data_IF_850475756657
#
_entry.id   IF_850475756657
#
_cell.length_a   1.000
_cell.length_b   1.000
_cell.length_c   1.000
_cell.angle_alpha   90.00
_cell.angle_beta   90.00
_cell.angle_gamma   90.00
#
_symmetry.space_group_name_H-M   'P 1'
#
loop_
_entity.id
_entity.type
_entity.pdbx_description
1 polymer ?
#
# COMPACT_ATOMS: atom_id res chain seq x y z
N UNK A 1 -22.44 -16.81 45.80
CA UNK A 1 -22.67 -16.93 44.10
C UNK A 1 -21.39 -16.28 43.50
N UNK A 2 -20.40 -17.70 43.57
CA UNK A 2 -19.16 -17.09 42.49
C UNK A 2 -18.78 -18.30 42.12
N UNK A 3 -19.59 -19.56 41.70
CA UNK A 3 -19.25 -20.70 41.57
C UNK A 3 -19.92 -21.14 39.88
N UNK A 4 -20.19 -20.27 39.14
CA UNK A 4 -20.83 -20.65 37.75
C UNK A 4 -20.11 -20.25 36.66
N UNK A 5 -18.70 -19.41 36.98
CA UNK A 5 -17.93 -18.96 35.62
C UNK A 5 -16.82 -19.49 35.27
N UNK A 6 -16.42 -20.68 36.57
CA UNK A 6 -15.05 -21.29 36.26
C UNK A 6 -15.42 -22.06 35.23
N UNK A 7 -16.75 -23.38 35.03
CA UNK A 7 -16.96 -23.85 34.26
C UNK A 7 -17.35 -24.00 32.47
N UNK A 8 -17.23 -22.43 32.54
CA UNK A 8 -17.34 -21.94 31.19
C UNK A 8 -16.04 -21.74 30.32
N UNK A 9 -15.26 -21.56 31.11
CA UNK A 9 -14.14 -21.43 30.42
C UNK A 9 -13.24 -23.44 30.16
N UNK A 10 -13.72 -24.18 31.04
CA UNK A 10 -13.12 -25.37 30.16
C UNK A 10 -14.13 -25.98 29.02
N UNK A 11 -14.96 -25.83 28.61
CA UNK A 11 -15.64 -26.16 27.33
C UNK A 11 -14.84 -25.45 26.01
N UNK A 12 -14.68 -24.14 26.15
CA UNK A 12 -14.29 -23.48 24.80
C UNK A 12 -12.94 -24.34 24.34
N UNK A 13 -12.08 -24.71 25.23
CA UNK A 13 -10.51 -25.21 25.29
C UNK A 13 -11.08 -26.88 24.54
N UNK A 14 -11.67 -26.87 24.43
CA UNK A 14 -11.72 -28.76 24.08
C UNK A 14 -12.51 -29.11 22.16
N UNK A 15 -12.79 -27.46 21.64
CA UNK A 15 -13.39 -27.45 20.47
C UNK A 15 -12.30 -26.96 19.24
N UNK A 16 -11.22 -26.32 19.84
CA UNK A 16 -9.82 -25.64 19.07
C UNK A 16 -8.89 -26.85 18.75
N UNK A 17 -9.04 -28.01 20.11
CA UNK A 17 -7.66 -28.96 19.50
C UNK A 17 -8.13 -29.80 18.18
N UNK A 18 -9.09 -30.27 17.91
CA UNK A 18 -9.72 -31.02 16.96
C UNK A 18 -9.85 -30.78 15.32
N UNK A 19 -9.87 -29.13 15.19
CA UNK A 19 -9.45 -28.72 13.80
C UNK A 19 -7.76 -28.42 13.34
N UNK A 20 -7.19 -28.72 14.17
CA UNK A 20 -5.46 -28.73 13.88
C UNK A 20 -5.04 -29.74 13.94
N UNK A 21 -5.74 -30.77 13.10
CA UNK A 21 -4.52 -31.99 13.13
C UNK A 21 -4.74 -33.07 10.78
N UNK A 22 -5.70 -32.60 10.37
CA UNK A 22 -6.02 -32.80 8.82
C UNK A 22 -5.54 -32.65 8.38
N UNK A 23 -4.42 -31.08 7.55
CA UNK A 23 -4.53 -30.87 6.61
C UNK A 23 -2.89 -30.43 6.60
N UNK A 24 -2.22 -31.63 7.06
CA UNK A 24 -0.99 -31.61 6.97
C UNK A 24 -0.33 -33.43 6.10
N UNK A 25 -0.94 -34.21 4.98
CA UNK A 25 -0.48 -34.43 4.12
C UNK A 25 -0.64 -34.41 2.50
N UNK A 26 0.43 -34.07 1.81
CA UNK A 26 -0.23 -33.96 0.42
C UNK A 26 1.66 -33.25 -0.44
N UNK A 27 2.73 -34.55 0.16
CA UNK A 27 4.05 -34.58 -0.63
C UNK A 27 3.93 -35.02 -1.87
N UNK A 28 4.47 -34.81 -3.04
CA UNK A 28 4.68 -35.40 -4.16
C UNK A 28 4.84 -34.82 -5.65
N UNK A 29 5.32 -35.00 -6.98
CA UNK A 29 6.91 -35.56 -6.55
C UNK A 29 7.98 -34.64 -7.77
N UNK A 30 9.30 -35.12 -7.47
CA UNK A 30 9.83 -34.57 -8.63
C UNK A 30 9.75 -35.24 -9.40
N UNK A 31 10.10 -33.94 -10.90
CA UNK A 31 10.29 -35.20 -12.05
C UNK A 31 11.76 -35.45 -12.51
N UNK A 32 11.37 -36.87 -13.40
CA UNK A 32 12.27 -36.92 -13.56
C UNK A 32 13.28 -36.90 -15.09
N UNK A 33 14.64 -37.01 -14.73
CA UNK A 33 15.52 -36.49 -16.08
C UNK A 33 15.47 -36.92 -17.23
N UNK A 34 15.77 -36.35 -18.71
CA UNK A 34 16.19 -36.59 -19.69
C UNK A 34 17.17 -36.59 -20.14
N UNK A 35 18.18 -37.33 -19.91
CA UNK A 35 19.25 -37.51 -20.81
C UNK A 35 19.32 -37.56 -21.85
N UNK A 36 19.89 -36.98 -22.49
CA UNK A 36 20.03 -37.54 -23.85
C UNK A 36 21.56 -36.60 -24.69
N UNK A 37 22.38 -37.56 -25.34
CA UNK A 37 24.02 -36.78 -25.57
C UNK A 37 23.74 -36.02 -26.71
N UNK A 38 24.36 -35.29 -27.45
CA UNK A 38 24.99 -34.59 -28.40
C UNK A 38 26.12 -33.39 -28.60
N UNK A 39 27.03 -33.77 -28.62
CA UNK A 39 28.41 -32.76 -29.19
C UNK A 39 28.55 -32.49 -30.39
N UNK A 40 28.92 -31.68 -30.78
CA UNK A 40 28.64 -29.93 -31.72
C UNK A 40 29.06 -30.24 -33.16
N UNK A 41 28.54 -29.13 -33.50
CA UNK A 41 29.64 -28.11 -34.30
C UNK A 41 29.65 -26.76 -34.20
N UNK A 42 30.32 -25.66 -33.11
CA UNK A 42 31.26 -24.96 -34.08
C UNK A 42 31.19 -24.23 -35.13
N UNK A 43 30.71 -23.24 -34.79
CA UNK A 43 30.58 -21.62 -35.42
C UNK A 43 31.34 -20.91 -34.25
N UNK A 44 32.40 -20.80 -34.04
CA UNK A 44 33.04 -19.22 -33.13
C UNK A 44 32.58 -17.91 -34.20
N UNK A 45 32.29 -17.02 -33.87
CA UNK A 45 32.62 -15.49 -34.24
C UNK A 45 32.94 -14.87 -32.68
N UNK A 46 33.77 -13.52 -33.17
CA UNK A 46 34.78 -13.21 -32.26
C UNK A 46 33.92 -12.70 -30.89
N UNK A 47 34.41 -12.46 -30.07
CA UNK A 47 33.97 -12.19 -28.53
C UNK A 47 35.04 -10.43 -29.17
N UNK A 48 33.71 -9.83 -29.24
CA UNK A 48 33.39 -8.20 -29.12
C UNK A 48 33.00 -7.66 -27.53
N UNK A 49 34.42 -7.32 -26.76
CA UNK A 49 33.60 -6.91 -25.33
C UNK A 49 32.65 -5.38 -25.89
N UNK A 50 31.50 -5.63 -24.88
CA UNK A 50 30.80 -4.62 -24.75
C UNK A 50 30.06 -4.57 -23.28
N UNK A 51 31.73 -4.25 -22.69
CA UNK A 51 31.70 -3.83 -21.32
C UNK A 51 30.98 -2.29 -21.16
N UNK A 52 29.61 -1.61 -21.02
CA UNK A 52 28.78 -1.10 -21.11
C UNK A 52 27.26 -0.52 -20.70
N UNK A 53 26.80 -0.18 -19.77
CA UNK A 53 25.68 0.49 -19.35
C UNK A 53 24.20 -1.09 -19.11
N UNK A 54 24.38 -2.33 -18.56
CA UNK A 54 23.43 -1.72 -17.79
C UNK A 54 22.79 -1.06 -16.62
N UNK A 55 21.52 -0.21 -17.36
CA UNK A 55 21.41 0.54 -15.82
C UNK A 55 20.97 0.06 -14.71
N UNK A 56 22.35 -0.09 -13.63
CA UNK A 56 21.67 -0.59 -12.16
C UNK A 56 20.43 0.38 -11.91
N UNK A 57 19.17 -0.63 -11.48
CA UNK A 57 18.70 0.41 -10.93
C UNK A 57 18.99 0.86 -9.56
N UNK A 58 19.23 2.69 -10.06
CA UNK A 58 19.45 3.37 -9.03
C UNK A 58 18.22 3.10 -7.91
N UNK A 59 18.24 2.18 -7.08
CA UNK A 59 17.86 1.71 -5.77
C UNK A 59 18.61 2.54 -4.76
N UNK A 60 17.95 4.14 -4.77
CA UNK A 60 17.91 4.82 -3.59
C UNK A 60 17.62 4.21 -2.55
N UNK A 61 18.47 4.54 -1.44
CA UNK A 61 17.82 3.91 -0.17
C UNK A 61 16.63 4.81 0.03
N UNK A 62 15.24 4.64 -0.49
CA UNK A 62 13.93 4.98 0.23
C UNK A 62 14.69 4.82 1.86
N UNK A 63 14.53 6.39 2.13
CA UNK A 63 14.97 5.95 4.18
C UNK A 63 13.77 5.45 4.54
N UNK A 64 13.74 4.12 4.59
CA UNK A 64 12.54 3.74 6.09
C UNK A 64 12.57 4.79 6.85
N UNK A 65 11.59 4.35 7.46
CA UNK A 65 11.42 5.55 9.13
C UNK A 65 11.74 4.49 10.01
N UNK A 66 11.59 3.00 9.99
CA UNK A 66 12.35 2.09 11.15
C UNK A 66 12.40 0.87 9.90
N UNK A 67 13.42 -0.14 10.51
CA UNK A 67 13.54 -1.62 9.99
C UNK A 67 12.12 -1.89 9.62
N UNK A 68 11.87 -3.40 8.66
CA UNK A 68 10.84 -3.97 8.74
C UNK A 68 10.54 -4.79 9.74
N UNK A 69 11.33 -5.06 10.50
CA UNK A 69 11.70 -6.03 11.61
C UNK A 69 11.42 -5.60 12.85
N UNK A 70 11.22 -4.40 13.00
CA UNK A 70 10.74 -3.83 14.43
C UNK A 70 9.71 -4.38 14.73
N UNK A 71 9.38 -4.10 15.85
CA UNK A 71 8.14 -4.93 16.15
C UNK A 71 7.21 -3.69 16.61
N UNK A 72 5.81 -4.38 16.24
CA UNK A 72 4.92 -3.59 15.71
C UNK A 72 4.26 -2.48 16.00
N UNK A 73 4.07 -2.51 17.14
CA UNK A 73 4.06 -1.04 18.11
C UNK A 73 5.06 0.10 17.70
N UNK A 74 6.15 -0.41 17.59
CA UNK A 74 7.06 1.00 17.13
C UNK A 74 6.69 1.13 15.67
N UNK A 75 6.91 0.24 15.17
CA UNK A 75 6.26 0.66 13.72
C UNK A 75 5.26 1.51 13.33
N UNK A 76 3.74 1.70 13.93
CA UNK A 76 2.63 2.56 14.60
C UNK A 76 3.12 3.60 14.82
N UNK A 77 4.16 3.66 15.67
CA UNK A 77 4.06 4.95 16.29
C UNK A 77 4.83 5.89 15.23
N UNK A 78 5.97 4.94 14.71
CA UNK A 78 7.09 5.76 13.91
C UNK A 78 5.73 6.49 12.65
N UNK A 79 4.80 5.47 12.06
CA UNK A 79 4.10 5.69 11.03
C UNK A 79 3.05 6.77 11.37
N UNK A 80 2.33 7.03 12.43
CA UNK A 80 1.88 8.00 13.13
C UNK A 80 2.29 9.36 13.63
N UNK A 81 3.59 9.29 14.16
CA UNK A 81 4.77 10.47 14.04
C UNK A 81 4.83 11.38 12.76
N UNK A 82 5.43 10.49 11.69
CA UNK A 82 4.64 11.25 10.29
C UNK A 82 3.66 11.73 10.12
N UNK A 83 2.55 11.13 9.63
CA UNK A 83 1.54 11.41 9.61
C UNK A 83 0.74 12.96 10.25
N UNK A 84 1.23 13.19 11.31
CA UNK A 84 0.55 13.98 11.76
C UNK A 84 1.58 15.02 11.85
N UNK A 85 2.79 15.19 10.91
CA UNK A 85 3.86 16.42 10.94
C UNK A 85 3.05 17.17 9.54
N UNK A 86 2.15 16.34 8.89
CA UNK A 86 1.44 17.26 7.62
C UNK A 86 2.42 17.56 6.48
N UNK A 87 3.70 17.12 6.84
CA UNK A 87 4.36 17.43 5.37
C UNK A 87 4.63 16.50 4.10
N UNK A 88 4.27 16.92 3.11
CA UNK A 88 4.33 15.70 1.93
C UNK A 88 5.53 14.97 1.72
N UNK A 89 6.66 15.92 2.00
CA UNK A 89 8.03 15.27 1.91
C UNK A 89 8.00 13.85 2.41
N UNK A 90 7.51 13.43 3.34
CA UNK A 90 7.46 12.20 4.28
C UNK A 90 6.50 11.77 3.78
N UNK A 91 5.89 11.50 2.20
CA UNK A 91 5.21 10.60 2.27
C UNK A 91 5.86 9.23 1.31
N UNK A 92 7.28 9.59 1.06
CA UNK A 92 7.87 8.14 0.52
C UNK A 92 8.31 7.86 2.12
N UNK A 93 8.63 7.98 2.93
CA UNK A 93 9.11 7.36 4.08
C UNK A 93 7.48 6.14 4.79
N UNK A 94 6.10 6.59 4.55
CA UNK A 94 5.31 5.72 4.50
C UNK A 94 4.74 4.96 3.75
N UNK A 95 5.32 5.08 2.69
CA UNK A 95 4.58 4.47 1.38
C UNK A 95 5.74 2.92 1.73
N UNK A 96 6.37 2.57 2.37
CA UNK A 96 7.12 1.04 1.80
C UNK A 96 5.92 0.17 3.05
N UNK A 97 5.51 0.96 3.72
CA UNK A 97 4.43 0.02 5.22
C UNK A 97 3.04 -0.01 4.18
N UNK A 98 2.73 0.24 2.89
CA UNK A 98 1.44 0.02 2.56
C UNK A 98 1.50 -1.46 2.15
N UNK A 99 2.42 -1.89 1.89
CA UNK A 99 2.57 -3.74 1.32
C UNK A 99 3.20 -4.38 2.08
N UNK A 100 2.82 -3.85 3.72
CA UNK A 100 3.52 -4.62 4.63
C UNK A 100 3.11 -5.94 4.95
N UNK A 101 2.89 -7.38 5.42
CA UNK A 101 2.45 -8.14 5.70
C UNK A 101 1.67 -8.35 6.57
N UNK A 102 2.35 -7.36 8.14
CA UNK A 102 0.86 -6.78 8.73
C UNK A 102 0.02 -6.12 8.60
N UNK A 103 -1.37 -6.60 8.74
CA UNK A 103 -2.48 -6.31 8.30
C UNK A 103 -3.08 -4.89 9.13
N UNK A 104 -2.17 -4.56 9.83
CA UNK A 104 -2.59 -3.10 10.90
C UNK A 104 -1.49 -2.24 10.39
N UNK A 105 -0.82 -2.93 10.04
CA UNK A 105 0.68 -1.71 10.07
C UNK A 105 0.41 -0.92 8.75
N UNK A 106 -0.45 -1.68 7.64
CA UNK A 106 -0.76 -1.41 5.86
C UNK A 106 -1.78 -0.48 6.70
N UNK A 107 -2.70 -0.80 7.69
CA UNK A 107 -4.05 0.51 7.56
C UNK A 107 -3.19 1.35 8.28
N UNK A 108 -2.76 1.52 9.27
CA UNK A 108 -1.93 2.36 9.94
C UNK A 108 -1.43 3.29 8.42
N UNK A 109 -0.45 2.61 7.86
CA UNK A 109 0.46 3.29 6.29
C UNK A 109 -0.82 4.26 5.73
N UNK A 110 -2.04 3.28 5.49
CA UNK A 110 -3.28 4.05 4.38
C UNK A 110 -3.50 5.27 5.06
N UNK A 111 -3.77 5.03 6.64
CA UNK A 111 -4.42 6.09 7.75
C UNK A 111 -3.52 7.08 7.48
N UNK A 112 -2.43 6.82 7.59
CA UNK A 112 -1.35 7.99 7.76
C UNK A 112 -1.17 8.80 6.32
N UNK A 113 -1.21 8.30 4.88
CA UNK A 113 -1.34 8.90 3.65
C UNK A 113 -2.66 9.94 3.58
N UNK A 114 -3.75 9.66 4.37
CA UNK A 114 -5.03 10.48 3.87
C UNK A 114 -5.00 11.24 5.25
N UNK A 115 -4.08 11.14 7.02
CA UNK A 115 -3.85 11.80 7.61
C UNK A 115 -3.25 13.18 7.04
N UNK A 116 -1.90 12.58 6.50
CA UNK A 116 -0.71 13.69 5.46
C UNK A 116 -1.87 14.69 4.66
N UNK A 117 -2.95 14.16 3.90
CA UNK A 117 -4.09 15.02 3.06
C UNK A 117 -3.09 15.26 2.30
N UNK A 118 -2.01 15.27 1.41
CA UNK A 118 -1.34 15.41 0.14
C UNK A 118 -1.96 14.75 -1.07
N UNK A 119 -2.32 15.77 -2.17
CA UNK A 119 -2.44 14.99 -3.15
C UNK A 119 -2.05 13.74 -4.19
N UNK A 120 -0.31 14.28 -3.53
CA UNK A 120 0.49 13.43 -4.49
C UNK A 120 0.51 11.77 -3.28
N UNK A 121 -0.01 11.57 -2.44
CA UNK A 121 -0.34 10.11 -2.15
C UNK A 121 -1.06 9.51 -2.86
N UNK A 122 -2.23 9.82 -4.09
CA UNK A 122 -2.63 9.19 -4.80
C UNK A 122 -2.23 8.21 -5.53
N UNK A 123 -1.39 8.74 -6.79
CA UNK A 123 -0.54 7.58 -7.13
C UNK A 123 -0.06 6.78 -6.40
N UNK A 124 0.74 7.26 -5.41
CA UNK A 124 0.87 5.67 -4.49
C UNK A 124 0.04 4.69 -3.97
N UNK A 125 -1.20 5.05 -3.50
CA UNK A 125 -1.79 4.17 -3.20
C UNK A 125 -2.54 3.73 -4.15
N UNK A 126 -2.83 4.29 -5.41
CA UNK A 126 -3.25 3.27 -6.40
C UNK A 126 -2.40 2.26 -7.01
N UNK A 127 -1.07 2.55 -6.55
CA UNK A 127 0.23 1.68 -7.10
C UNK A 127 0.50 0.09 -6.09
N UNK A 128 0.10 1.17 -4.86
CA UNK A 128 -0.38 -0.32 -3.92
C UNK A 128 -1.82 -1.07 -3.98
N UNK A 129 -2.65 -0.56 -4.35
CA UNK A 129 -3.87 -1.14 -4.61
C UNK A 129 -3.80 -1.96 -5.47
N UNK A 130 -3.25 -2.60 -6.76
CA UNK A 130 -2.64 -3.39 -7.56
C UNK A 130 -2.09 -3.90 -7.06
N UNK A 131 -1.09 -4.13 -6.07
CA UNK A 131 -0.01 -5.23 -5.67
C UNK A 131 -0.87 -5.45 -4.50
N UNK A 132 -1.80 -5.28 -3.54
CA UNK A 132 -2.14 -6.07 -2.50
C UNK A 132 -3.18 -7.09 -2.85
N UNK A 133 -3.37 -8.12 -1.95
CA UNK A 133 -3.99 -9.46 -2.31
C UNK A 133 -5.48 -9.34 -1.89
N UNK A 134 -5.46 -8.41 -1.35
CA UNK A 134 -6.81 -8.48 -0.48
C UNK A 134 -7.73 -7.41 -1.11
N UNK A 135 -8.65 -7.54 -2.04
CA UNK A 135 -9.79 -6.76 -2.87
C UNK A 135 -10.27 -6.23 -1.66
N UNK A 136 -10.49 -5.96 -0.42
CA UNK A 136 -11.40 -5.25 0.19
C UNK A 136 -10.08 -3.89 0.91
N UNK A 137 -9.19 -4.00 0.63
CA UNK A 137 -7.95 -3.23 1.06
C UNK A 137 -7.68 -2.54 -0.39
N UNK A 138 -7.73 -3.45 -1.35
CA UNK A 138 -7.07 -2.55 -2.94
C UNK A 138 -8.46 -1.27 -2.80
N UNK A 139 -9.93 -1.73 -2.54
CA UNK A 139 -10.61 -0.79 -2.89
C UNK A 139 -10.46 0.43 -1.67
N UNK A 140 -10.32 0.11 -0.28
CA UNK A 140 -9.93 0.95 -0.07
C UNK A 140 -8.93 2.27 -0.10
N UNK A 141 -8.05 1.64 -0.37
CA UNK A 141 -6.58 2.36 -0.85
C UNK A 141 -6.57 3.33 -2.50
N UNK A 142 -7.98 2.52 -3.22
CA UNK A 142 -8.68 3.54 -4.21
C UNK A 142 -9.63 4.43 -3.50
N UNK A 143 -10.36 4.33 -2.61
CA UNK A 143 -10.74 5.52 -2.52
C UNK A 143 -10.47 6.31 -2.03
N UNK A 144 -9.21 6.19 -1.19
CA UNK A 144 -8.53 6.97 -0.19
C UNK A 144 -7.84 7.81 -1.22
N UNK A 145 -7.52 7.19 -2.31
CA UNK A 145 -6.68 8.14 -3.56
C UNK A 145 -7.66 8.88 -4.15
N UNK A 146 -8.79 8.71 -4.47
CA UNK A 146 -10.21 9.35 -4.78
C UNK A 146 -10.26 10.74 -4.06
N UNK A 147 -10.37 10.66 -2.72
CA UNK A 147 -10.89 11.42 -1.63
C UNK A 147 -9.45 12.54 -1.73
N UNK A 148 -8.48 12.11 -1.74
CA UNK A 148 -7.24 12.95 -1.90
C UNK A 148 -7.02 14.03 -3.04
N UNK A 149 -7.73 13.53 -3.98
CA UNK A 149 -7.40 14.45 -4.75
C UNK A 149 -8.70 15.10 -5.18
N UNK A 150 -9.67 15.14 -4.39
CA UNK A 150 -10.61 16.01 -3.86
C UNK A 150 -10.33 17.49 -4.17
N UNK A 151 -11.06 18.76 -5.00
CA UNK A 151 -10.31 20.15 -4.26
C UNK A 151 -10.99 20.17 -3.10
N UNK A 152 -9.89 20.64 -2.22
CA UNK A 152 -10.51 21.02 -1.38
C UNK A 152 -11.22 22.23 -0.72
N UNK A 153 -11.95 21.86 0.61
CA UNK A 153 -13.77 22.97 0.29
C UNK A 153 -12.95 24.79 0.16
N UNK A 154 -11.74 25.04 0.49
CA UNK A 154 -11.44 26.13 0.80
C UNK A 154 -10.87 26.78 -0.71
N UNK A 155 -10.59 25.83 -1.34
CA UNK A 155 -10.31 26.23 -3.32
C UNK A 155 -11.32 26.43 -4.15
N UNK A 156 -12.83 25.75 -3.58
CA UNK A 156 -14.23 26.23 -4.56
C UNK A 156 -14.59 27.35 -3.82
N UNK A 157 -14.23 27.66 -2.75
CA UNK A 157 -15.01 28.91 -1.89
C UNK A 157 -13.92 29.79 -2.58
N UNK A 158 -12.56 29.89 -2.65
CA UNK A 158 -11.92 31.08 -3.26
C UNK A 158 -12.03 31.06 -4.96
N UNK A 159 -12.55 29.80 -5.30
CA UNK A 159 -12.51 29.93 -7.03
C UNK A 159 -14.14 30.60 -7.09
N UNK A 160 -15.15 30.20 -6.38
CA UNK A 160 -16.62 30.75 -6.27
C UNK A 160 -16.60 32.42 -6.32
N UNK A 161 -15.64 32.59 -5.23
CA UNK A 161 -15.80 34.43 -4.86
C UNK A 161 -15.51 35.27 -6.49
N UNK A 162 -15.41 34.60 -7.51
CA UNK A 162 -14.85 35.23 -9.22
C UNK A 162 -15.91 35.81 -9.22
N UNK A 163 -16.40 36.93 -9.12
CA UNK A 163 -17.15 37.97 -9.72
C UNK A 163 -18.93 38.17 -10.10
N UNK A 164 -19.86 38.36 -8.95
CA UNK A 164 -20.50 38.74 -10.28
C UNK A 164 -20.83 39.84 -11.16
N UNK A 165 -21.20 38.74 -12.28
CA UNK A 165 -21.32 39.67 -13.43
C UNK A 165 -22.12 40.80 -13.20
N UNK A 166 -22.20 41.49 -12.85
CA UNK A 166 -22.72 43.13 -13.19
C UNK A 166 -23.13 43.32 -14.61
N UNK A 167 -23.66 42.25 -15.22
CA UNK A 167 -24.15 42.77 -16.73
C UNK A 167 -24.84 43.88 -16.64
N UNK A 168 -24.72 45.42 -17.44
CA UNK A 168 -25.06 46.31 -17.19
C UNK A 168 -26.67 46.36 -17.67
N UNK A 169 -27.45 46.40 -16.61
CA UNK A 169 -29.34 46.86 -16.77
C UNK A 169 -29.07 48.52 -18.14
N UNK A 170 -28.88 47.75 -19.10
CA UNK A 170 -29.39 49.12 -19.95
C UNK A 170 -31.08 49.80 -19.55
N UNK A 171 -31.51 50.20 -18.55
CA UNK A 171 -32.53 51.01 -18.52
C UNK A 171 -32.95 51.16 -19.89
N UNK A 172 -34.53 50.29 -20.58
CA UNK A 172 -35.05 50.65 -21.54
C UNK A 172 -36.32 51.09 -21.05
N UNK A 173 -36.81 52.17 -21.15
CA UNK A 173 -38.16 53.54 -20.81
C UNK A 173 -39.25 52.62 -21.00
N UNK A 174 -40.05 52.77 -20.02
CA UNK A 174 -41.65 52.78 -20.19
C UNK A 174 -42.07 53.69 -21.17
N UNK A 175 -43.06 53.06 -22.12
CA UNK A 175 -43.57 54.11 -22.75
C UNK A 175 -45.65 54.54 -22.16
#
# INVERSE_FOLDING_TARGET
>A
MKSSLVWLLAAVLAVGVLMMVAFQAGGSPEKPGITGPAKPPANALPAADQAANKPEPVTAPVSKLVPDDAPREVLLEAINDVATTYDPVELPKIKPYLLHPDAEVRKAALDGMVVLGDAAASPLLRDAARQVTSNKEAIEMMQAAEYLELPSATGLLKSGAAKPQAGPRKGGQPR
#
